data_IF_848190662352
#
_entry.id   IF_848190662352
#
_cell.length_a   1.000
_cell.length_b   1.000
_cell.length_c   1.000
_cell.angle_alpha   90.00
_cell.angle_beta   90.00
_cell.angle_gamma   90.00
#
_symmetry.space_group_name_H-M   'P 1'
#
loop_
_entity.id
_entity.type
_entity.pdbx_description
1 polymer ?
#
# COMPACT_ATOMS: atom_id res chain seq x y z
N UNK A 1 5.52 -23.61 1.18
CA UNK A 1 5.22 -22.15 1.31
C UNK A 1 3.82 -22.26 2.71
N UNK A 2 3.92 -21.18 3.86
CA UNK A 2 3.03 -21.85 5.06
C UNK A 2 2.06 -20.41 4.37
N UNK A 3 0.79 -20.65 4.62
CA UNK A 3 0.19 -19.74 4.48
C UNK A 3 -0.04 -18.47 5.45
N UNK A 4 0.65 -18.52 6.14
CA UNK A 4 0.96 -17.23 7.25
C UNK A 4 2.63 -16.71 6.23
N UNK A 5 3.48 -16.85 5.24
CA UNK A 5 3.97 -16.14 4.17
C UNK A 5 3.66 -15.49 3.60
N UNK A 6 2.77 -16.58 2.47
CA UNK A 6 2.10 -16.00 1.77
C UNK A 6 0.75 -14.94 2.27
N UNK A 7 0.33 -14.91 3.19
CA UNK A 7 -0.25 -13.39 4.30
C UNK A 7 0.83 -12.11 4.13
N UNK A 8 2.12 -12.52 4.77
CA UNK A 8 3.04 -11.82 4.55
C UNK A 8 3.34 -11.28 3.29
N UNK A 9 3.72 -11.86 2.22
CA UNK A 9 3.77 -11.54 0.84
C UNK A 9 2.12 -10.40 0.28
N UNK A 10 1.37 -10.83 0.66
CA UNK A 10 0.25 -9.65 0.44
C UNK A 10 -0.03 -9.05 1.57
N UNK A 11 0.30 -8.67 2.26
CA UNK A 11 0.82 -7.54 3.43
C UNK A 11 1.78 -6.65 3.10
N UNK A 12 2.60 -7.22 2.25
CA UNK A 12 3.59 -6.57 1.75
C UNK A 12 3.84 -5.50 0.33
N UNK A 13 2.14 -5.00 0.47
CA UNK A 13 3.05 -3.58 0.03
C UNK A 13 2.88 -2.72 1.39
N UNK A 14 4.53 -2.90 1.79
CA UNK A 14 4.68 -2.59 2.80
C UNK A 14 4.83 -1.06 3.16
N UNK A 15 3.81 -0.17 3.13
CA UNK A 15 3.56 1.21 3.34
C UNK A 15 5.02 2.13 3.91
N UNK A 16 5.63 1.37 4.59
CA UNK A 16 6.79 1.84 5.42
C UNK A 16 8.19 1.79 4.75
N UNK A 17 8.43 1.24 3.59
CA UNK A 17 9.54 0.65 2.15
C UNK A 17 9.21 1.80 0.87
N UNK A 18 7.93 1.75 0.97
CA UNK A 18 7.91 3.65 -0.30
C UNK A 18 7.96 4.23 0.58
N UNK A 19 7.74 5.14 1.40
CA UNK A 19 8.20 6.68 2.49
C UNK A 19 9.52 6.86 2.51
N UNK A 20 10.69 5.61 2.76
CA UNK A 20 12.28 5.45 2.58
C UNK A 20 12.46 6.70 0.83
N UNK A 21 11.52 6.67 0.07
CA UNK A 21 12.22 6.76 -0.89
C UNK A 21 12.21 8.49 -1.46
N UNK A 22 11.64 9.19 -0.41
CA UNK A 22 11.23 10.73 -0.47
C UNK A 22 11.80 11.90 0.61
N UNK A 23 12.99 11.33 1.20
CA UNK A 23 13.42 12.51 2.11
C UNK A 23 15.15 12.60 1.40
N UNK A 24 15.26 14.29 1.06
CA UNK A 24 16.23 14.28 0.69
C UNK A 24 16.22 16.22 0.89
N UNK A 25 16.71 16.86 2.16
CA UNK A 25 16.00 17.86 2.23
C UNK A 25 17.01 19.22 1.53
N UNK A 26 17.20 20.36 1.11
CA UNK A 26 17.79 21.44 1.05
C UNK A 26 17.00 22.36 0.63
N UNK A 27 16.65 22.94 1.60
CA UNK A 27 16.36 24.69 1.21
C UNK A 27 16.11 25.22 2.68
N UNK A 28 16.68 26.06 3.12
CA UNK A 28 16.09 27.24 4.10
C UNK A 28 17.08 28.24 4.58
N UNK A 29 17.10 29.42 3.82
CA UNK A 29 17.55 30.19 4.14
C UNK A 29 17.05 32.00 4.51
N UNK A 30 16.42 32.14 5.60
CA UNK A 30 16.53 33.53 6.48
C UNK A 30 14.98 34.42 5.57
N UNK A 31 15.00 35.36 6.50
CA UNK A 31 13.71 35.76 6.11
C UNK A 31 13.37 37.47 5.77
N UNK A 32 12.41 37.94 5.71
CA UNK A 32 11.88 39.61 6.21
C UNK A 32 10.25 39.79 6.24
N UNK A 33 10.04 39.97 7.46
CA UNK A 33 8.62 40.43 7.95
C UNK A 33 7.97 41.80 7.14
N UNK A 34 6.74 41.58 7.12
CA UNK A 34 5.66 42.66 7.33
C UNK A 34 4.52 42.56 7.45
N UNK A 35 3.99 42.76 8.61
CA UNK A 35 2.40 42.51 9.26
C UNK A 35 1.24 43.17 8.70
N UNK A 36 -0.24 42.85 8.86
CA UNK A 36 -1.41 43.05 9.30
C UNK A 36 -1.98 42.57 9.75
N UNK A 37 -2.71 42.48 11.27
CA UNK A 37 -3.84 41.83 12.13
C UNK A 37 -5.22 41.73 11.44
N UNK A 38 -5.51 40.72 11.94
CA UNK A 38 -7.09 40.36 12.38
C UNK A 38 -7.21 38.60 11.55
N UNK A 39 -7.90 38.00 12.98
CA UNK A 39 -8.19 37.89 13.97
C UNK A 39 -8.20 36.83 14.75
N UNK A 40 -7.89 36.72 15.96
CA UNK A 40 -7.45 35.82 16.75
C UNK A 40 -8.12 34.22 16.93
N UNK A 41 -7.38 33.50 16.45
CA UNK A 41 -8.00 31.65 16.69
C UNK A 41 -7.07 30.68 17.66
N UNK A 42 -7.00 30.18 17.86
CA UNK A 42 -6.40 28.82 18.41
C UNK A 42 -4.79 28.45 17.52
N UNK A 43 -3.77 28.96 17.30
CA UNK A 43 -2.27 28.39 16.81
C UNK A 43 -2.86 27.42 15.60
N UNK A 44 -2.84 27.36 14.61
CA UNK A 44 -2.42 26.96 13.49
C UNK A 44 -1.26 26.16 13.92
N UNK A 45 -1.04 25.06 13.89
CA UNK A 45 0.10 24.26 13.91
C UNK A 45 0.52 24.26 12.67
N UNK A 46 2.00 24.24 12.48
CA UNK A 46 2.51 23.69 11.17
C UNK A 46 2.69 22.38 10.54
N UNK A 47 1.83 22.71 9.44
CA UNK A 47 1.45 21.11 8.62
C UNK A 47 3.33 20.65 8.93
N UNK A 48 3.46 19.92 9.85
CA UNK A 48 4.69 19.27 9.75
C UNK A 48 4.32 17.53 9.19
N UNK A 49 4.65 17.52 7.66
CA UNK A 49 4.70 16.21 7.30
C UNK A 49 5.29 15.20 8.25
N UNK A 50 4.36 14.74 8.92
CA UNK A 50 4.07 13.40 9.49
C UNK A 50 4.02 12.47 8.63
N UNK A 51 4.47 11.31 8.03
CA UNK A 51 4.32 10.08 7.83
C UNK A 51 3.97 9.30 8.50
N UNK A 52 2.79 9.35 9.09
CA UNK A 52 1.98 8.50 10.01
C UNK A 52 1.60 7.71 9.12
N UNK A 53 2.28 6.32 8.65
CA UNK A 53 1.90 4.91 8.44
C UNK A 53 0.43 4.75 9.20
N UNK A 54 -0.74 4.94 8.63
CA UNK A 54 -1.80 4.48 9.86
C UNK A 54 -2.12 3.14 9.10
N UNK A 55 -1.57 2.44 10.06
CA UNK A 55 -1.62 0.53 9.82
C UNK A 55 -3.36 0.64 10.28
N UNK A 56 -3.81 0.82 9.05
CA UNK A 56 -5.39 0.59 9.46
C UNK A 56 -5.62 -1.04 9.68
N UNK A 57 -5.41 -1.22 11.23
CA UNK A 57 -5.81 -2.42 12.31
C UNK A 57 -7.93 -2.05 11.83
N UNK A 58 -7.86 -2.05 10.35
CA UNK A 58 -9.68 -3.04 10.10
C UNK A 58 -9.65 -4.15 11.31
N UNK A 59 -10.17 -4.00 12.08
CA UNK A 59 -10.78 -5.03 12.95
C UNK A 59 -12.14 -5.50 11.91
N UNK A 60 -11.89 -6.13 11.65
CA UNK A 60 -13.16 -7.20 10.64
C UNK A 60 -13.92 -8.04 12.15
N UNK A 61 -15.19 -7.12 12.61
CA UNK A 61 -15.73 -7.79 13.21
C UNK A 61 -16.41 -8.16 12.68
N UNK A 62 -16.27 -9.76 12.04
CA UNK A 62 -16.90 -10.94 11.99
C UNK A 62 -17.93 -11.47 13.19
N UNK A 63 -18.85 -10.62 13.14
CA UNK A 63 -20.13 -11.12 13.98
C UNK A 63 -20.09 -12.57 13.68
N UNK A 64 -19.71 -13.58 14.10
CA UNK A 64 -19.93 -15.13 14.20
C UNK A 64 -20.11 -14.84 16.22
N UNK A 65 -21.81 -15.39 15.07
CA UNK A 65 -22.73 -15.50 16.18
C UNK A 65 -22.36 -17.01 16.21
N UNK A 66 -22.22 -17.10 17.95
CA UNK A 66 -22.13 -18.79 18.52
C UNK A 66 -23.02 -19.53 17.66
N UNK A 67 -22.47 -20.76 17.33
CA UNK A 67 -22.99 -21.88 17.96
C UNK A 67 -21.83 -22.70 18.25
N UNK A 68 -21.35 -22.80 19.53
CA UNK A 68 -20.38 -24.04 20.26
C UNK A 68 -21.29 -25.13 20.47
N UNK A 69 -21.41 -26.37 20.43
CA UNK A 69 -21.75 -27.51 20.70
C UNK A 69 -21.13 -28.59 19.82
N UNK A 70 -20.37 -29.33 20.40
CA UNK A 70 -20.14 -31.29 20.44
C UNK A 70 -19.61 -31.71 19.43
N UNK A 71 -18.48 -32.38 19.27
CA UNK A 71 -17.72 -33.40 19.60
C UNK A 71 -16.66 -33.44 20.15
N UNK A 72 -16.49 -34.36 21.23
CA UNK A 72 -15.48 -34.77 21.99
C UNK A 72 -14.55 -36.22 21.40
N UNK A 73 -13.61 -37.03 22.01
CA UNK A 73 -12.13 -36.03 21.84
C UNK A 73 -11.54 -37.47 21.18
N UNK A 74 -10.84 -37.73 20.34
CA UNK A 74 -9.57 -38.77 20.52
C UNK A 74 -8.40 -38.40 19.57
N UNK A 75 -7.22 -38.61 20.93
CA UNK A 75 -6.05 -39.51 20.26
C UNK A 75 -4.97 -38.14 19.26
N UNK A 76 -3.58 -38.18 19.96
CA UNK A 76 -2.68 -38.52 19.17
C UNK A 76 -1.56 -37.14 19.45
N UNK A 77 0.25 -37.36 19.64
CA UNK A 77 0.91 -37.05 20.80
C UNK A 77 1.43 -36.37 20.94
N UNK A 78 1.89 -35.83 22.03
CA UNK A 78 3.08 -35.01 23.16
C UNK A 78 4.61 -35.15 22.06
N UNK A 79 5.05 -34.67 21.86
CA UNK A 79 6.43 -34.27 21.54
C UNK A 79 6.50 -33.02 22.49
N UNK A 80 7.38 -33.29 23.17
CA UNK A 80 8.17 -32.24 23.97
C UNK A 80 9.44 -31.72 23.59
N UNK A 81 9.35 -30.46 22.89
CA UNK A 81 10.24 -29.62 22.30
C UNK A 81 10.62 -28.37 23.89
N UNK A 82 12.67 -28.43 24.34
CA UNK A 82 12.88 -27.40 25.21
C UNK A 82 12.60 -25.69 24.69
N UNK A 83 11.96 -25.21 25.37
CA UNK A 83 11.51 -23.65 25.14
C UNK A 83 13.37 -22.78 25.41
N UNK A 84 13.62 -22.63 24.57
CA UNK A 84 14.88 -21.68 24.87
C UNK A 84 13.70 -20.18 25.12
N UNK A 85 14.16 -19.56 25.87
CA UNK A 85 13.52 -18.27 26.16
C UNK A 85 14.04 -17.39 24.79
N UNK A 86 12.98 -16.79 24.23
CA UNK A 86 13.19 -15.57 23.43
C UNK A 86 13.44 -14.31 24.30
N UNK A 87 14.43 -13.71 23.80
CA UNK A 87 14.77 -12.25 23.96
C UNK A 87 13.30 -11.69 23.37
N UNK A 88 12.33 -11.06 24.38
CA UNK A 88 11.82 -10.23 23.87
C UNK A 88 12.63 -8.48 23.52
N UNK A 89 12.66 -8.24 22.49
CA UNK A 89 12.96 -6.97 22.00
C UNK A 89 11.76 -6.33 22.08
N UNK A 90 11.97 -5.36 23.31
CA UNK A 90 10.86 -4.61 23.60
C UNK A 90 10.50 -3.42 22.30
N UNK A 91 9.31 -4.06 21.64
CA UNK A 91 8.51 -2.51 21.06
C UNK A 91 7.74 -1.87 21.33
N UNK A 92 8.74 -0.43 20.94
CA UNK A 92 7.65 0.55 21.44
C UNK A 92 6.24 0.25 21.05
N UNK A 93 5.55 0.65 22.16
CA UNK A 93 4.39 0.31 22.56
C UNK A 93 3.36 1.51 21.96
N UNK A 94 3.59 1.95 20.46
CA UNK A 94 2.51 3.21 20.18
C UNK A 94 0.87 3.36 20.84
N UNK A 95 1.18 4.16 21.55
CA UNK A 95 -0.18 4.73 22.66
C UNK A 95 -0.95 4.88 21.34
N UNK A 96 -2.33 4.24 21.37
CA UNK A 96 -3.19 5.04 20.32
C UNK A 96 -3.69 6.51 20.77
N UNK A 97 -4.28 7.12 19.97
CA UNK A 97 -4.73 8.73 20.23
C UNK A 97 -6.71 8.28 20.68
N UNK A 98 -6.70 9.19 21.99
CA UNK A 98 -8.11 9.09 22.62
C UNK A 98 -8.92 9.89 21.76
N UNK A 99 -10.13 9.31 21.91
CA UNK A 99 -10.98 10.07 21.30
C UNK A 99 -11.56 11.82 21.19
N UNK A 100 -10.78 12.13 21.98
CA UNK A 100 -11.35 13.93 21.95
C UNK A 100 -9.67 14.51 21.15
N UNK A 101 -8.78 13.59 21.17
CA UNK A 101 -7.70 13.60 20.25
C UNK A 101 -7.68 13.52 18.81
N UNK A 102 -9.13 13.03 18.44
CA UNK A 102 -9.23 12.55 16.89
C UNK A 102 -9.58 13.60 16.24
N UNK A 103 -9.45 14.13 15.05
CA UNK A 103 -10.46 14.87 13.92
C UNK A 103 -11.16 13.67 13.75
N UNK A 104 -12.94 14.39 13.20
CA UNK A 104 -13.85 14.00 12.84
C UNK A 104 -13.58 12.51 11.90
N UNK A 105 -12.95 12.61 11.17
CA UNK A 105 -13.22 11.68 9.68
C UNK A 105 -12.17 10.17 10.55
N UNK A 106 -11.55 10.43 11.69
CA UNK A 106 -10.94 9.64 12.21
C UNK A 106 -11.63 8.80 13.30
N UNK A 107 -12.65 9.79 13.99
CA UNK A 107 -13.67 9.40 14.46
C UNK A 107 -14.51 8.43 14.13
N UNK A 108 -15.44 8.91 12.86
CA UNK A 108 -16.29 8.81 11.98
C UNK A 108 -16.28 7.81 11.02
N UNK A 109 -15.14 6.33 11.03
CA UNK A 109 -14.86 5.71 9.87
C UNK A 109 -15.91 4.40 10.09
N UNK A 110 -17.01 4.20 11.00
CA UNK A 110 -17.74 2.84 10.58
C UNK A 110 -19.13 3.46 10.18
N UNK A 111 -20.16 2.47 9.92
CA UNK A 111 -21.53 2.68 10.14
C UNK A 111 -22.01 3.21 8.69
N UNK A 112 -21.47 3.24 7.31
CA UNK A 112 -21.25 4.18 6.50
C UNK A 112 -22.28 2.85 5.43
N UNK A 113 -23.21 2.71 5.94
CA UNK A 113 -24.57 1.66 4.98
C UNK A 113 -25.66 2.22 4.07
N UNK A 114 -25.16 2.43 3.03
CA UNK A 114 -25.85 3.48 1.87
C UNK A 114 -26.10 2.00 1.01
N UNK A 115 -28.11 2.23 0.96
CA UNK A 115 -28.26 1.05 -0.08
C UNK A 115 -28.27 -0.49 0.22
N UNK A 116 -28.05 -0.84 1.45
CA UNK A 116 -27.71 -1.89 2.16
C UNK A 116 -26.19 -2.31 1.90
N UNK A 117 -25.29 -1.48 1.27
CA UNK A 117 -23.44 -0.99 0.90
C UNK A 117 -23.07 -0.94 2.25
N UNK A 118 -21.86 -1.57 2.85
CA UNK A 118 -21.31 -1.02 3.56
C UNK A 118 -20.11 -0.40 3.29
N UNK A 119 -19.52 0.84 3.23
CA UNK A 119 -18.64 1.49 2.57
C UNK A 119 -17.64 1.85 3.92
N UNK A 120 -15.87 1.55 3.18
CA UNK A 120 -15.06 1.84 4.08
C UNK A 120 -14.87 3.25 4.25
N UNK A 121 -14.34 3.72 5.03
CA UNK A 121 -13.64 5.18 4.93
C UNK A 121 -12.22 5.25 4.60
N UNK A 122 -11.86 5.97 3.84
CA UNK A 122 -10.42 6.44 3.29
C UNK A 122 -9.60 6.67 4.25
N UNK A 123 -10.33 8.17 5.26
CA UNK A 123 -9.99 9.09 5.97
C UNK A 123 -9.15 9.92 5.24
N UNK A 124 -9.45 10.53 3.91
CA UNK A 124 -8.45 11.36 3.35
C UNK A 124 -9.79 12.23 2.60
N UNK A 125 -9.66 13.35 2.72
CA UNK A 125 -10.38 14.59 1.85
C UNK A 125 -9.91 14.82 0.49
N UNK A 126 -10.94 14.37 0.26
CA UNK A 126 -10.90 14.95 -1.51
C UNK A 126 -10.95 16.15 -2.26
N UNK A 127 -10.59 16.46 -3.57
CA UNK A 127 -10.81 17.77 -4.05
C UNK A 127 -11.91 17.93 -4.30
N UNK A 128 -12.60 19.21 -4.13
CA UNK A 128 -14.08 19.72 -3.79
C UNK A 128 -14.42 19.40 -5.66
N UNK A 129 -13.22 19.66 -6.70
CA UNK A 129 -13.64 19.65 -7.92
C UNK A 129 -13.88 18.52 -8.29
N UNK A 130 -14.02 17.11 -7.94
CA UNK A 130 -14.70 16.24 -8.01
C UNK A 130 -15.97 15.77 -7.30
N UNK A 131 -16.32 16.49 -6.62
CA UNK A 131 -17.57 16.38 -5.85
C UNK A 131 -18.62 16.73 -6.85
N UNK A 132 -19.90 15.54 -7.49
CA UNK A 132 -21.26 16.39 -7.75
C UNK A 132 -22.27 16.95 -6.96
N UNK A 133 -23.09 15.71 -7.45
CA UNK A 133 -24.54 15.88 -6.43
C UNK A 133 -24.86 14.94 -5.37
N UNK A 134 -25.54 15.72 -4.32
CA UNK A 134 -25.61 15.02 -3.14
C UNK A 134 -26.71 14.28 -3.59
N UNK A 135 -26.74 12.86 -3.13
CA UNK A 135 -27.79 11.56 -3.03
C UNK A 135 -28.23 11.40 -1.98
N UNK A 136 -27.70 11.49 -1.09
CA UNK A 136 -28.61 11.42 0.49
C UNK A 136 -28.43 11.93 1.77
N UNK A 137 -28.81 11.93 2.95
CA UNK A 137 -28.69 11.96 4.34
C UNK A 137 -28.18 10.41 5.09
N UNK A 138 -27.48 10.32 6.05
CA UNK A 138 -27.55 9.34 6.78
C UNK A 138 -26.24 9.07 7.53
N UNK A 139 -26.15 8.14 8.79
CA UNK A 139 -25.81 8.14 9.60
C UNK A 139 -24.62 7.45 10.15
N UNK A 140 -23.03 8.46 10.56
CA UNK A 140 -21.74 7.15 10.45
C UNK A 140 -22.20 6.61 12.23
N UNK A 141 -21.23 6.05 12.94
CA UNK A 141 -20.79 5.76 13.56
C UNK A 141 -19.23 5.75 14.23
N UNK A 142 -19.00 5.66 15.53
CA UNK A 142 -17.01 5.40 15.46
C UNK A 142 -17.49 5.06 17.27
N UNK A 143 -16.55 4.26 17.52
CA UNK A 143 -16.14 3.63 18.38
C UNK A 143 -15.04 4.06 19.65
N UNK A 144 -15.26 4.46 20.61
CA UNK A 144 -13.96 5.21 21.17
C UNK A 144 -13.74 3.63 21.97
N UNK A 145 -12.05 3.31 21.74
CA UNK A 145 -11.93 1.80 22.25
C UNK A 145 -11.42 2.05 23.34
N UNK A 146 -11.13 2.66 24.36
CA UNK A 146 -10.84 3.17 25.65
C UNK A 146 -11.73 3.17 26.38
N UNK A 147 -13.11 3.45 26.14
CA UNK A 147 -14.29 3.55 26.82
C UNK A 147 -15.46 2.45 26.42
N UNK A 148 -15.26 2.02 25.67
CA UNK A 148 -16.00 1.32 24.53
C UNK A 148 -17.82 2.06 24.09
N UNK A 149 -17.40 3.18 24.36
CA UNK A 149 -18.45 4.26 23.80
C UNK A 149 -19.21 4.27 22.48
N UNK A 150 -19.60 4.06 21.82
CA UNK A 150 -20.22 3.84 20.68
C UNK A 150 -20.76 6.20 20.17
N UNK A 151 -20.63 6.41 19.44
CA UNK A 151 -20.63 7.97 19.15
C UNK A 151 -21.49 7.53 17.78
N UNK A 152 -22.61 8.78 16.87
CA UNK A 152 -22.85 9.02 16.09
C UNK A 152 -22.58 10.25 15.52
N UNK A 153 -22.99 10.16 14.12
CA UNK A 153 -22.86 11.70 13.52
C UNK A 153 -23.82 11.64 12.45
N UNK A 154 -24.47 12.87 11.99
CA UNK A 154 -25.65 12.96 10.47
C UNK A 154 -24.18 12.99 9.87
N UNK A 155 -24.38 12.72 8.42
CA UNK A 155 -23.67 12.89 7.66
C UNK A 155 -24.15 12.69 5.56
N UNK A 156 -23.76 13.45 4.98
CA UNK A 156 -24.37 13.65 3.69
C UNK A 156 -23.32 12.99 2.36
N UNK A 157 -24.20 12.03 1.55
CA UNK A 157 -23.10 11.70 0.75
C UNK A 157 -23.50 12.08 -1.17
N UNK A 158 -22.55 11.79 -1.53
CA UNK A 158 -22.15 12.90 -2.82
C UNK A 158 -21.79 12.40 -3.67
N UNK A 159 -22.31 12.22 -5.31
CA UNK A 159 -21.93 11.49 -6.50
C UNK A 159 -20.01 12.05 -6.07
N UNK A 160 -19.32 11.52 -6.73
CA UNK A 160 -18.36 11.78 -7.57
C UNK A 160 -17.91 11.80 -8.93
N UNK A 161 -17.78 12.89 -9.77
CA UNK A 161 -17.35 12.79 -10.90
C UNK A 161 -17.01 11.86 -12.32
N UNK A 162 -17.73 11.18 -12.39
CA UNK A 162 -17.39 9.88 -13.59
C UNK A 162 -16.97 9.13 -12.96
N UNK A 163 -17.59 8.31 -12.02
CA UNK A 163 -17.43 7.13 -10.85
C UNK A 163 -18.79 6.60 -10.58
N UNK A 164 -18.84 5.63 -10.61
CA UNK A 164 -20.03 4.57 -9.98
C UNK A 164 -20.20 4.83 -8.55
N UNK A 165 -21.00 5.21 -7.87
CA UNK A 165 -21.59 5.67 -6.70
C UNK A 165 -21.72 4.28 -6.20
N UNK A 166 -21.86 3.17 -6.59
CA UNK A 166 -21.60 1.72 -5.73
C UNK A 166 -20.76 1.14 -5.37
N UNK A 167 -19.60 2.30 -5.97
CA UNK A 167 -18.27 2.21 -5.81
C UNK A 167 -17.30 3.11 -4.62
N UNK A 168 -17.62 4.12 -4.94
CA UNK A 168 -16.95 5.00 -4.44
C UNK A 168 -18.28 6.31 -4.18
N UNK A 169 -18.12 6.74 -2.74
CA UNK A 169 -18.89 7.94 -2.30
C UNK A 169 -18.26 8.80 -1.75
N UNK A 170 -18.52 10.45 -2.16
CA UNK A 170 -17.87 10.83 -1.14
C UNK A 170 -19.00 11.59 -0.03
N UNK A 171 -18.47 11.90 1.31
CA UNK A 171 -19.06 12.24 2.80
C UNK A 171 -18.56 13.07 3.28
N UNK A 172 -19.41 13.84 3.34
CA UNK A 172 -19.29 15.20 4.15
C UNK A 172 -20.27 15.39 5.70
N UNK A 173 -19.48 15.18 6.68
CA UNK A 173 -19.83 15.58 8.16
C UNK A 173 -20.87 16.50 8.24
N UNK A 174 -21.86 16.08 9.27
CA UNK A 174 -22.75 17.40 10.12
C UNK A 174 -21.71 18.44 10.34
N UNK A 175 -22.10 19.64 10.44
CA UNK A 175 -21.12 21.04 11.13
C UNK A 175 -19.78 20.98 10.99
N UNK A 176 -19.23 20.18 9.47
CA UNK A 176 -17.60 20.12 9.23
C UNK A 176 -17.40 20.57 8.05
N UNK A 177 -16.72 21.08 7.24
CA UNK A 177 -16.14 21.60 5.64
C UNK A 177 -15.50 20.29 5.73
N UNK A 178 -15.05 20.24 4.37
CA UNK A 178 -14.59 18.97 3.23
C UNK A 178 -15.27 17.91 3.40
N UNK A 179 -15.01 16.93 1.91
CA UNK A 179 -15.41 15.69 2.24
C UNK A 179 -14.33 14.61 1.94
N UNK A 180 -14.93 13.59 2.08
CA UNK A 180 -14.25 12.18 2.78
C UNK A 180 -14.06 11.24 1.73
N UNK A 181 -13.07 10.33 1.54
CA UNK A 181 -13.87 9.11 0.50
C UNK A 181 -14.06 8.26 0.95
N UNK A 182 -15.20 7.29 0.70
CA UNK A 182 -15.89 6.20 0.98
C UNK A 182 -15.71 5.30 0.13
N UNK A 183 -15.32 4.06 0.14
CA UNK A 183 -15.27 2.99 -0.90
C UNK A 183 -15.88 1.56 -0.68
N UNK A 184 -16.74 0.76 -1.57
CA UNK A 184 -17.07 -0.23 -1.51
C UNK A 184 -16.00 -1.57 -1.75
N UNK A 185 -15.91 -2.04 -0.46
CA UNK A 185 -14.69 -3.10 -0.45
C UNK A 185 -15.30 -4.51 -1.21
N UNK A 186 -16.45 -4.40 -1.25
CA UNK A 186 -17.16 -5.98 -1.33
C UNK A 186 -17.61 -5.55 -3.36
N UNK A 187 -17.23 -4.76 -3.72
CA UNK A 187 -17.58 -4.25 -5.21
C UNK A 187 -17.11 -5.17 -5.91
N UNK A 188 -17.69 -6.05 -6.93
CA UNK A 188 -16.94 -7.11 -7.68
C UNK A 188 -17.77 -6.72 -8.89
N UNK A 189 -16.59 -6.37 -9.69
CA UNK A 189 -16.98 -5.83 -11.36
C UNK A 189 -17.03 -7.03 -12.07
N UNK A 190 -17.66 -6.96 -12.68
CA UNK A 190 -17.77 -8.56 -13.79
C UNK A 190 -16.63 -8.61 -15.12
N UNK A 191 -16.16 -7.30 -15.29
CA UNK A 191 -15.04 -7.40 -16.42
C UNK A 191 -13.78 -6.56 -16.13
N UNK A 192 -12.86 -6.52 -16.75
CA UNK A 192 -11.45 -5.65 -16.51
C UNK A 192 -12.24 -4.16 -16.86
N UNK A 193 -13.31 -4.14 -17.73
CA UNK A 193 -14.01 -3.19 -18.86
C UNK A 193 -14.54 -2.58 -17.43
N UNK A 194 -15.43 -3.26 -17.04
CA UNK A 194 -16.52 -2.81 -16.16
C UNK A 194 -15.19 -1.99 -14.65
N UNK A 195 -14.22 -2.91 -14.50
CA UNK A 195 -13.57 -2.29 -13.65
C UNK A 195 -12.94 -0.35 -13.71
N UNK A 196 -12.76 -0.82 -15.18
CA UNK A 196 -11.51 0.91 -16.05
C UNK A 196 -12.86 1.65 -16.13
N UNK A 197 -14.27 1.14 -16.40
CA UNK A 197 -15.52 1.89 -16.68
C UNK A 197 -16.13 2.54 -15.06
N UNK A 198 -16.38 1.83 -14.93
CA UNK A 198 -16.64 2.33 -13.03
C UNK A 198 -16.01 3.22 -12.34
N UNK A 199 -14.81 3.44 -12.38
CA UNK A 199 -13.80 3.95 -11.73
C UNK A 199 -13.61 5.08 -12.65
N UNK A 200 -13.60 5.36 -13.78
CA UNK A 200 -13.14 5.89 -14.75
C UNK A 200 -11.17 5.80 -14.52
N UNK A 201 -10.68 4.80 -14.48
CA UNK A 201 -9.35 4.56 -14.42
C UNK A 201 -8.36 5.43 -15.30
N UNK A 202 -8.35 5.54 -16.52
CA UNK A 202 -7.91 6.50 -17.51
C UNK A 202 -7.51 7.72 -17.20
N UNK A 203 -8.47 8.48 -16.51
CA UNK A 203 -8.60 9.51 -15.90
C UNK A 203 -8.08 9.99 -14.08
N UNK A 204 -8.27 8.84 -13.71
CA UNK A 204 -7.97 9.11 -12.09
C UNK A 204 -7.29 8.31 -11.60
N UNK A 205 -6.68 6.92 -12.44
CA UNK A 205 -5.69 6.11 -12.10
C UNK A 205 -4.18 6.94 -11.97
N UNK A 206 -3.23 7.16 -10.61
CA UNK A 206 -1.70 7.39 -11.09
C UNK A 206 -1.07 6.30 -10.83
N UNK A 207 -0.04 6.12 -12.08
CA UNK A 207 1.21 5.22 -11.94
C UNK A 207 2.06 5.88 -11.57
N UNK A 208 2.76 5.59 -10.06
CA UNK A 208 3.60 6.10 -9.77
C UNK A 208 4.93 6.13 -10.53
N UNK A 209 5.08 5.21 -11.59
CA UNK A 209 6.81 4.56 -12.56
C UNK A 209 7.11 3.98 -11.34
N UNK A 210 7.11 3.01 -10.53
CA UNK A 210 7.78 2.08 -10.11
C UNK A 210 7.22 0.79 -10.20
N UNK A 211 8.38 -0.39 -10.99
CA UNK A 211 7.75 -1.64 -11.17
C UNK A 211 8.60 -2.28 -10.75
N UNK A 212 8.37 -3.22 -9.42
CA UNK A 212 9.01 -3.97 -9.02
C UNK A 212 9.21 -5.43 -9.73
N UNK A 213 10.22 -5.77 -10.00
CA UNK A 213 10.44 -7.53 -10.61
C UNK A 213 10.63 -7.89 -9.14
N UNK A 214 10.04 -9.54 -9.02
CA UNK A 214 10.72 -10.35 -7.98
C UNK A 214 11.53 -11.65 -8.58
N UNK A 215 12.53 -10.97 -8.26
CA UNK A 215 13.60 -11.96 -8.91
C UNK A 215 13.69 -13.40 -7.87
N UNK A 216 13.27 -14.07 -8.74
CA UNK A 216 13.31 -15.96 -7.72
C UNK A 216 14.65 -16.84 -8.31
N UNK A 217 14.55 -17.66 -7.28
CA UNK A 217 15.95 -18.96 -7.61
C UNK A 217 15.16 -20.10 -7.55
N UNK A 218 15.90 -21.33 -8.19
CA UNK A 218 15.11 -22.22 -8.43
C UNK A 218 13.23 -22.77 -8.98
N UNK A 219 13.81 -23.89 -9.59
CA UNK A 219 12.57 -24.07 -10.54
C UNK A 219 11.71 -24.59 -9.98
N UNK A 220 11.90 -25.72 -8.63
CA UNK A 220 10.59 -25.81 -7.91
C UNK A 220 9.91 -25.25 -6.71
N UNK A 221 11.53 -25.05 -6.18
CA UNK A 221 11.01 -24.42 -4.62
C UNK A 221 11.48 -22.92 -4.77
N UNK A 222 11.11 -22.27 -5.77
CA UNK A 222 11.56 -20.67 -6.09
C UNK A 222 11.40 -19.96 -4.78
N UNK A 223 12.83 -19.69 -4.45
CA UNK A 223 12.86 -18.78 -3.05
C UNK A 223 13.23 -17.59 -3.83
N UNK A 224 12.61 -16.30 -3.08
CA UNK A 224 12.68 -14.84 -3.95
C UNK A 224 14.54 -14.59 -2.96
N UNK A 225 14.89 -14.22 -4.17
CA UNK A 225 15.88 -13.75 -4.07
C UNK A 225 16.23 -12.69 -4.08
N UNK A 226 15.66 -11.43 -4.39
CA UNK A 226 15.76 -9.92 -4.75
C UNK A 226 14.01 -9.13 -5.47
N UNK A 227 14.29 -8.35 -4.88
CA UNK A 227 13.39 -7.19 -5.98
C UNK A 227 14.20 -6.30 -6.63
N UNK A 228 13.94 -6.14 -7.77
CA UNK A 228 14.61 -4.88 -8.42
C UNK A 228 13.55 -4.45 -8.92
N UNK A 229 13.68 -2.54 -8.93
CA UNK A 229 12.62 -1.52 -8.97
C UNK A 229 13.25 -1.02 -10.42
N UNK A 230 12.47 -0.19 -11.03
CA UNK A 230 12.80 0.21 -12.48
C UNK A 230 11.77 1.51 -12.55
N UNK A 231 12.03 2.18 -13.30
CA UNK A 231 11.11 3.06 -14.03
C UNK A 231 11.61 3.44 -15.92
N UNK A 232 10.32 3.47 -16.01
CA UNK A 232 9.59 3.59 -17.66
C UNK A 232 10.59 4.94 -18.03
N UNK A 233 10.80 4.99 -18.80
CA UNK A 233 10.34 6.46 -19.55
C UNK A 233 9.01 6.90 -19.89
N UNK A 234 8.16 6.09 -20.12
CA UNK A 234 6.77 5.90 -20.69
C UNK A 234 5.88 5.25 -19.75
N UNK A 235 5.21 5.44 -18.91
CA UNK A 235 4.31 4.49 -17.66
C UNK A 235 3.34 4.25 -18.72
N UNK A 236 2.60 4.90 -19.69
CA UNK A 236 1.61 4.88 -20.36
C UNK A 236 1.54 3.45 -20.96
N UNK A 237 2.75 2.28 -20.89
CA UNK A 237 2.71 1.45 -22.02
C UNK A 237 1.51 0.50 -20.46
N UNK A 238 1.45 0.51 -19.41
CA UNK A 238 1.01 -0.52 -18.67
C UNK A 238 -0.75 -0.27 -19.25
N UNK A 239 -1.54 1.19 -20.03
CA UNK A 239 -2.87 1.12 -20.51
C UNK A 239 -2.46 -0.02 -21.62
N UNK A 240 -1.69 0.14 -22.18
CA UNK A 240 -1.50 -0.17 -23.87
C UNK A 240 -1.11 -2.07 -23.55
N UNK A 241 -0.59 -2.19 -22.97
CA UNK A 241 -0.25 -3.86 -22.66
C UNK A 241 -1.37 -4.59 -21.37
N UNK A 242 -1.16 -4.56 -20.63
CA UNK A 242 -2.40 -4.86 -19.46
C UNK A 242 -3.89 -4.48 -19.17
N UNK A 243 -3.77 -3.29 -19.83
CA UNK A 243 -5.56 -2.73 -19.23
C UNK A 243 -6.19 -2.66 -20.98
N UNK A 244 -5.93 -3.03 -21.77
CA UNK A 244 -6.01 -3.04 -23.16
C UNK A 244 -7.41 -3.93 -23.66
N UNK A 245 -7.52 -5.17 -22.95
CA UNK A 245 -8.67 -6.68 -23.28
C UNK A 245 -9.53 -5.72 -22.14
N UNK A 246 -10.59 -5.44 -22.45
CA UNK A 246 -11.78 -5.06 -21.32
C UNK A 246 -13.02 -6.58 -20.88
N UNK A 247 -12.83 -6.91 -22.15
CA UNK A 247 -13.53 -8.30 -21.79
C UNK A 247 -13.24 -9.47 -20.80
N UNK A 248 -12.37 -9.13 -20.41
CA UNK A 248 -11.52 -10.45 -19.59
C UNK A 248 -12.76 -10.21 -18.00
N UNK A 249 -12.87 -11.68 -17.70
CA UNK A 249 -13.91 -11.79 -16.57
C UNK A 249 -12.84 -11.71 -15.42
N UNK A 250 -13.70 -11.12 -14.46
CA UNK A 250 -12.91 -10.95 -12.94
C UNK A 250 -13.24 -12.29 -12.34
N UNK A 251 -12.42 -12.76 -11.69
CA UNK A 251 -12.50 -13.83 -11.24
C UNK A 251 -12.48 -14.20 -9.83
N UNK A 252 -11.79 -13.13 -9.29
CA UNK A 252 -12.00 -12.32 -7.58
C UNK A 252 -10.84 -12.72 -6.52
N UNK A 253 -11.47 -13.61 -5.23
CA UNK A 253 -10.88 -14.14 -4.18
C UNK A 253 -10.83 -15.41 -4.31
N UNK A 254 -11.80 -16.12 -5.23
CA UNK A 254 -11.49 -17.46 -5.33
C UNK A 254 -10.64 -17.71 -6.41
N UNK A 255 -9.54 -17.33 -7.10
CA UNK A 255 -8.31 -17.27 -7.86
C UNK A 255 -7.08 -17.23 -7.05
N UNK A 256 -7.16 -16.45 -5.38
CA UNK A 256 -6.06 -16.66 -4.67
C UNK A 256 -5.28 -17.85 -4.61
N UNK A 257 -5.71 -18.95 -4.24
CA UNK A 257 -5.29 -20.52 -4.43
C UNK A 257 -4.89 -20.56 -5.70
N UNK A 258 -5.02 -20.16 -6.76
CA UNK A 258 -4.10 -20.51 -8.36
C UNK A 258 -3.37 -19.87 -8.76
N UNK A 259 -3.03 -18.50 -7.99
CA UNK A 259 -1.93 -17.45 -8.35
C UNK A 259 -0.90 -18.28 -8.55
N UNK A 260 0.03 -17.72 -9.54
CA UNK A 260 1.67 -18.46 -9.71
C UNK A 260 2.47 -17.93 -8.43
N UNK A 261 3.34 -17.19 -9.23
CA UNK A 261 4.85 -16.27 -8.77
C UNK A 261 4.35 -15.05 -9.23
N UNK A 262 4.82 -14.14 -7.96
CA UNK A 262 4.65 -12.94 -8.47
C UNK A 262 6.02 -12.55 -9.29
N UNK A 263 5.56 -11.97 -10.61
CA UNK A 263 7.14 -11.79 -11.63
C UNK A 263 7.04 -9.83 -11.51
N UNK A 264 6.30 -9.55 -10.95
CA UNK A 264 6.25 -8.17 -11.29
C UNK A 264 5.13 -7.08 -10.95
N UNK A 265 5.23 -6.55 -9.67
CA UNK A 265 4.68 -5.30 -9.15
C UNK A 265 4.55 -4.09 -9.18
N UNK A 266 3.39 -3.27 -9.92
CA UNK A 266 3.11 -1.89 -10.34
C UNK A 266 2.70 -1.15 -9.07
N UNK A 267 3.12 -0.04 -8.62
CA UNK A 267 2.79 1.00 -7.90
C UNK A 267 2.25 2.00 -8.45
N UNK A 268 0.36 2.02 -8.02
CA UNK A 268 -0.75 2.96 -7.92
C UNK A 268 -0.95 3.55 -6.81
N UNK A 269 -1.88 4.80 -7.78
CA UNK A 269 -2.85 5.57 -6.34
C UNK A 269 -3.93 5.52 -7.42
N UNK A 270 -5.37 5.87 -6.34
CA UNK A 270 -6.44 5.72 -6.77
C UNK A 270 -7.21 7.13 -5.98
N UNK A 271 -6.65 8.45 -5.88
CA UNK A 271 -7.24 9.55 -5.44
C UNK A 271 -8.25 9.40 -4.90
N UNK A 272 -9.86 9.13 -5.83
CA UNK A 272 -11.12 9.28 -5.87
C UNK A 272 -11.38 8.67 -4.44
N UNK A 273 -10.64 7.19 -4.09
CA UNK A 273 -10.99 6.84 -3.24
C UNK A 273 -10.05 6.67 -1.78
N UNK A 274 -9.36 7.89 -2.07
CA UNK A 274 -8.48 8.20 -0.87
C UNK A 274 -7.32 7.18 -0.64
N UNK A 275 -7.00 6.30 -1.86
CA UNK A 275 -6.10 5.00 -1.75
C UNK A 275 -4.63 5.53 -2.54
N UNK A 276 -3.64 5.55 -1.62
CA UNK A 276 -2.06 5.47 -2.10
C UNK A 276 -1.53 4.43 -1.53
N UNK A 277 -0.34 4.00 -2.77
CA UNK A 277 0.32 2.85 -2.71
C UNK A 277 -0.07 1.52 -2.24
N UNK A 278 -0.88 1.13 -3.34
CA UNK A 278 -1.97 0.10 -4.42
C UNK A 278 -1.13 -0.47 -4.90
N UNK A 279 -1.42 -1.85 -5.37
CA UNK A 279 -0.68 -2.59 -6.99
C UNK A 279 -1.64 -2.92 -7.42
N UNK A 280 -0.96 -2.98 -9.15
CA UNK A 280 -1.25 -4.26 -9.96
C UNK A 280 -0.28 -5.18 -10.06
N UNK A 281 -0.32 -6.41 -9.81
CA UNK A 281 0.58 -7.65 -9.40
C UNK A 281 0.60 -8.29 -10.59
N UNK A 282 1.15 -9.03 -11.21
CA UNK A 282 1.45 -9.68 -12.34
C UNK A 282 2.11 -11.24 -11.93
N UNK A 283 1.46 -12.41 -12.33
CA UNK A 283 1.87 -13.96 -11.78
C UNK A 283 2.27 -14.50 -13.24
N UNK A 284 3.23 -14.85 -12.97
CA UNK A 284 3.98 -15.80 -14.18
C UNK A 284 2.87 -16.81 -14.81
N UNK A 285 1.95 -17.22 -14.36
CA UNK A 285 0.71 -17.88 -14.65
C UNK A 285 -0.29 -17.09 -15.65
N UNK A 286 0.38 -15.68 -16.18
CA UNK A 286 -1.31 -15.23 -16.94
C UNK A 286 -2.23 -14.20 -15.86
N UNK A 287 -1.97 -14.01 -14.78
CA UNK A 287 -2.83 -13.66 -13.80
C UNK A 287 -2.28 -12.01 -14.08
N UNK A 288 -3.09 -10.87 -14.00
CA UNK A 288 -3.31 -9.49 -13.13
C UNK A 288 -4.16 -9.26 -12.07
N UNK A 289 -3.63 -9.05 -11.32
CA UNK A 289 -4.24 -8.82 -9.46
C UNK A 289 -4.53 -7.41 -9.41
N UNK A 290 -5.16 -6.59 -9.01
CA UNK A 290 -5.59 -5.53 -8.08
C UNK A 290 -6.30 -5.37 -7.00
N UNK A 291 -5.74 -4.58 -6.06
CA UNK A 291 -6.51 -4.06 -4.99
C UNK A 291 -7.15 -2.75 -4.87
N UNK A 292 -7.27 -2.17 -5.83
CA UNK A 292 -8.04 -0.71 -6.09
C UNK A 292 -9.71 -1.47 -4.99
N UNK A 293 -10.11 -0.44 -4.08
CA UNK A 293 -11.12 -0.45 -3.34
C UNK A 293 -10.53 -1.86 -2.23
N UNK A 294 -9.26 -2.33 -2.09
CA UNK A 294 -9.36 -3.10 -1.02
C UNK A 294 -9.62 -4.39 -0.90
N UNK A 295 -10.27 -4.52 -2.65
CA UNK A 295 -10.87 -5.91 -3.14
C UNK A 295 -9.85 -6.62 -3.85
N UNK A 296 -9.26 -7.59 -3.89
CA UNK A 296 -8.79 -8.57 -4.68
C UNK A 296 -9.10 -8.81 -5.87
N UNK A 297 -9.28 -7.94 -6.69
CA UNK A 297 -9.78 -7.95 -8.29
C UNK A 297 -8.86 -8.99 -9.39
N UNK A 298 -9.51 -9.96 -9.57
CA UNK A 298 -8.12 -10.70 -10.59
C UNK A 298 -8.73 -11.01 -12.38
N UNK A 299 -7.66 -10.82 -12.76
CA UNK A 299 -8.14 -11.41 -14.33
C UNK A 299 -6.76 -11.90 -15.34
N UNK A 300 -7.17 -13.16 -15.75
CA UNK A 300 -6.46 -13.71 -16.66
C UNK A 300 -6.08 -13.09 -17.93
N UNK A 301 -5.09 -12.66 -18.30
CA UNK A 301 -4.85 -11.74 -18.92
C UNK A 301 -3.79 -12.65 -19.95
N UNK A 302 -3.04 -13.79 -19.93
CA UNK A 302 -2.54 -14.46 -20.67
C UNK A 302 -1.11 -14.46 -20.27
N UNK A 303 -0.79 -15.87 -20.06
CA UNK A 303 1.35 -16.04 -20.04
C UNK A 303 2.10 -14.96 -20.96
N UNK A 304 1.55 -15.13 -21.78
CA UNK A 304 2.38 -14.40 -22.57
C UNK A 304 2.09 -12.80 -22.77
N UNK A 305 1.05 -12.33 -22.61
CA UNK A 305 0.86 -10.66 -21.97
C UNK A 305 1.86 -10.34 -20.68
N UNK A 306 1.54 -11.05 -20.19
CA UNK A 306 2.40 -11.01 -18.86
C UNK A 306 4.18 -11.24 -18.38
N UNK A 307 4.66 -11.80 -20.03
CA UNK A 307 6.02 -12.21 -19.94
C UNK A 307 6.64 -11.20 -21.20
N UNK A 308 5.76 -10.63 -21.85
CA UNK A 308 5.64 -9.36 -23.20
C UNK A 308 6.27 -8.07 -21.46
N UNK A 309 5.31 -8.00 -21.07
CA UNK A 309 5.24 -6.88 -20.44
C UNK A 309 6.77 -7.09 -18.96
N UNK A 310 6.62 -7.59 -18.39
CA UNK A 310 8.20 -8.07 -17.99
C UNK A 310 8.92 -7.77 -18.66
N UNK A 311 9.68 -8.27 -19.77
CA UNK A 311 10.92 -8.40 -20.67
C UNK A 311 10.70 -7.23 -21.00
N UNK A 312 9.02 -6.10 -21.66
CA UNK A 312 9.09 -4.91 -21.92
C UNK A 312 10.21 -3.97 -20.84
N UNK A 313 9.52 -3.99 -19.77
CA UNK A 313 10.24 -3.25 -18.50
C UNK A 313 11.78 -3.54 -18.08
N UNK A 314 12.30 -4.61 -17.73
CA UNK A 314 13.38 -5.29 -18.23
C UNK A 314 14.38 -4.44 -18.85
N UNK A 315 13.80 -4.58 -20.80
CA UNK A 315 14.79 -4.16 -21.71
C UNK A 315 14.67 -2.42 -21.86
N UNK A 316 13.57 -2.01 -21.63
CA UNK A 316 13.24 -0.59 -21.57
C UNK A 316 13.52 0.46 -20.27
N UNK A 317 13.55 -0.53 -19.42
CA UNK A 317 13.82 0.61 -17.50
C UNK A 317 14.53 0.70 -17.55
N UNK A 318 15.01 1.62 -16.97
CA UNK A 318 16.50 1.88 -15.51
C UNK A 318 16.28 1.43 -14.26
N UNK A 319 16.96 0.64 -13.78
CA UNK A 319 17.14 -0.10 -13.06
C UNK A 319 17.40 0.91 -11.64
N UNK A 320 16.89 0.77 -11.45
CA UNK A 320 16.88 1.94 -9.74
C UNK A 320 17.53 1.69 -8.53
N UNK A 321 17.28 0.32 -8.08
CA UNK A 321 17.26 0.02 -7.16
C UNK A 321 17.40 -1.73 -6.82
N UNK A 322 18.09 -2.29 -6.27
CA UNK A 322 18.03 -3.86 -5.85
C UNK A 322 18.11 -4.11 -4.43
N UNK A 323 17.09 -4.90 -4.26
CA UNK A 323 17.03 -4.92 -2.10
C UNK A 323 17.12 -6.91 -2.65
N UNK A 324 18.26 -7.22 -1.76
CA UNK A 324 17.71 -9.16 -1.44
C UNK A 324 19.63 -9.78 -1.43
N UNK A 325 19.70 -10.77 -1.64
CA UNK A 325 20.75 -11.27 -1.83
C UNK A 325 21.52 -10.95 -2.96
N UNK A 326 22.64 -10.86 -2.96
CA UNK A 326 23.73 -9.87 -3.91
C UNK A 326 23.61 -8.81 -4.40
N UNK A 327 22.22 -7.91 -3.87
CA UNK A 327 22.72 -6.23 -4.17
C UNK A 327 23.74 -5.94 -4.05
N UNK A 328 24.10 -5.46 -5.19
CA UNK A 328 25.83 -4.33 -5.19
C UNK A 328 25.15 -3.56 -3.95
N UNK A 329 26.26 -3.48 -2.95
CA UNK A 329 26.59 -2.44 -2.02
C UNK A 329 26.62 -1.06 -2.47
N UNK A 330 26.03 -0.11 -2.78
CA UNK A 330 25.94 1.24 -2.85
C UNK A 330 27.58 1.66 -2.52
N UNK A 331 27.77 1.87 -4.12
CA UNK A 331 29.33 2.13 -3.79
C UNK A 331 29.53 3.00 -4.21
N UNK A 332 29.26 4.15 -2.40
CA UNK A 332 29.72 5.72 -2.74
C UNK A 332 31.62 5.66 -2.57
N UNK A 333 31.48 6.26 -4.12
CA UNK A 333 33.07 6.47 -4.89
C UNK A 333 32.93 8.29 -3.39
N UNK A 334 33.94 8.12 -2.82
CA UNK A 334 34.44 9.09 -2.48
C UNK A 334 35.72 8.82 -2.72
N UNK A 335 36.49 9.21 -3.67
CA UNK A 335 38.14 9.37 -3.98
C UNK A 335 38.34 10.65 -3.31
N UNK A 336 38.99 10.85 -2.22
CA UNK A 336 40.13 11.82 -1.64
C UNK A 336 41.33 11.37 -1.22
N UNK A 337 42.46 11.92 -1.48
CA UNK A 337 43.73 11.83 -0.95
C UNK A 337 44.59 10.46 -1.02
N UNK A 338 45.28 10.36 -1.80
CA UNK A 338 46.75 9.88 -1.52
C UNK A 338 47.47 10.99 -1.11
N UNK A 339 47.40 10.95 0.07
CA UNK A 339 48.60 12.17 0.47
C UNK A 339 49.83 10.90 0.98
N UNK A 340 50.75 11.36 0.26
CA UNK A 340 52.26 10.31 0.80
C UNK A 340 52.79 10.80 2.38
N UNK A 341 53.65 9.53 2.45
CA UNK A 341 54.11 9.69 4.09
C UNK A 341 54.80 8.44 3.85
N UNK A 342 56.29 9.08 3.63
CA UNK A 342 57.21 8.28 4.05
C UNK A 342 57.47 7.89 5.35
N UNK A 343 57.61 6.46 5.57
CA UNK A 343 59.48 6.36 6.54
C UNK A 343 59.93 4.76 6.45
N UNK A 344 60.92 4.72 6.38
CA UNK A 344 61.76 3.38 5.76
C UNK A 344 61.83 1.81 6.80
N UNK A 345 61.58 1.22 6.35
CA UNK A 345 61.99 -0.33 6.61
C UNK A 345 63.69 -0.32 6.41
N UNK A 346 64.53 -0.62 6.91
CA UNK A 346 66.17 -1.08 6.94
C UNK A 346 66.34 -2.54 6.17
N UNK A 347 67.73 -2.18 5.26
CA UNK A 347 67.45 -3.55 4.82
C UNK A 347 68.20 -4.35 5.52
N UNK A 348 68.12 -5.31 5.76
CA UNK A 348 69.27 -6.54 6.10
C UNK A 348 69.09 -8.06 4.87
N UNK A 349 70.50 -7.95 4.74
CA UNK A 349 71.13 -9.03 3.52
C UNK A 349 71.08 -10.51 3.69
N UNK A 350 70.96 -10.96 2.73
CA UNK A 350 70.51 -12.66 2.47
C UNK A 350 71.01 -12.66 1.46
N UNK A 351 72.94 -12.68 1.43
CA UNK A 351 73.60 -13.34 0.16
C UNK A 351 73.50 -15.17 -0.15
N UNK A 352 73.26 -15.25 -1.55
CA UNK A 352 73.02 -16.49 -2.04
C UNK A 352 74.36 -17.34 -1.93
N UNK A 353 74.59 -18.42 -1.40
CA UNK A 353 75.85 -19.64 -2.06
C UNK A 353 74.93 -20.95 -1.90
N UNK A 354 74.93 -21.50 -2.82
CA UNK A 354 75.04 -22.86 -3.29
C UNK A 354 74.04 -23.59 -2.45
#
# INVERSE_FOLDING_TARGET
MNREELKKMISLIDDDKLAEATINPEAAGNPDHVSLQKTRHPTVRPIWHRTVAVAAAVILVITVTFIWTKLSPALIPTETTITRPVETTTGMTVVAPKWEELEVFEKYTGGAVINGIEYQSSIHELDENLIETKLGDFKLSGQDTYTDKTYEINAAFFRLKDIDPDAVVAVRYEGFDGYYGFFNTTNLFATLGDLISSLNLPKHLQINNIFQHSVWHGDVNKELLRYEYYKLPDPAVVWKQLMAQTDIVNEGEATRAKLGWEVMSISIDYPPAGQSNIGIVLFDNGYLTTNILWSLQSFYIGEDAVTDFKDYVLTNGTLEKSIGLNSPVATTVSESELTTGESPVQTTQGTTKQ
#
